data_IF_371395127758
#
_entry.id   IF_371395127758
#
_cell.length_a   1.000
_cell.length_b   1.000
_cell.length_c   1.000
_cell.angle_alpha   90.00
_cell.angle_beta   90.00
_cell.angle_gamma   90.00
#
_symmetry.space_group_name_H-M   'P 1'
#
loop_
_entity.id
_entity.type
_entity.pdbx_description
1 polymer ?
#
# COMPACT_ATOMS: atom_id res chain seq x y z
N UNK A 1 3.62 -3.77 -8.77
CA UNK A 1 2.88 -2.87 -8.74
C UNK A 1 1.49 -3.21 -7.90
N UNK A 2 1.27 -2.94 -7.04
CA UNK A 2 0.36 -2.29 -6.45
C UNK A 2 0.16 -1.80 -5.34
N UNK A 3 1.66 -1.74 -4.34
CA UNK A 3 2.29 -0.78 -3.17
C UNK A 3 2.44 0.75 -3.80
N UNK A 4 3.10 0.83 -5.09
CA UNK A 4 3.02 2.30 -5.61
C UNK A 4 1.40 2.91 -5.70
N UNK A 5 0.37 1.68 -6.05
CA UNK A 5 -0.72 2.54 -6.30
C UNK A 5 -1.66 2.43 -5.32
N UNK A 6 -1.20 1.85 -4.41
CA UNK A 6 -1.38 2.43 -2.89
C UNK A 6 -1.00 3.54 -2.35
N UNK A 7 0.26 3.79 -2.40
CA UNK A 7 1.07 5.29 -2.05
C UNK A 7 0.37 6.63 -2.61
N UNK A 8 -0.13 6.53 -4.16
CA UNK A 8 -0.56 7.05 -5.05
C UNK A 8 -1.84 7.30 -4.15
N UNK A 9 -3.32 6.34 -4.44
CA UNK A 9 -4.38 7.06 -3.77
C UNK A 9 -3.92 7.96 -2.00
N UNK A 10 -3.18 6.85 -1.18
CA UNK A 10 -2.72 8.24 0.07
C UNK A 10 -2.39 9.45 -0.22
N UNK A 11 -1.37 9.64 -1.72
CA UNK A 11 -1.05 11.48 -1.70
C UNK A 11 -2.23 11.79 -2.03
N UNK A 12 -3.32 11.20 -2.86
CA UNK A 12 -4.61 11.93 -3.34
C UNK A 12 -5.60 12.06 -1.37
N UNK A 13 -5.69 11.24 -1.10
CA UNK A 13 -6.36 11.32 0.03
C UNK A 13 -6.02 12.40 1.09
N UNK A 14 -4.41 12.61 1.08
CA UNK A 14 -3.86 13.69 1.83
C UNK A 14 -2.72 12.91 3.03
N UNK A 15 -2.01 14.04 3.72
CA UNK A 15 -1.21 13.56 4.61
C UNK A 15 -1.83 12.70 5.78
N UNK A 16 -3.01 12.58 5.82
CA UNK A 16 -3.95 12.43 7.15
C UNK A 16 -5.29 11.30 6.74
N UNK A 17 -5.56 9.91 6.26
CA UNK A 17 -6.56 9.18 6.08
C UNK A 17 -7.01 7.99 7.28
N UNK A 18 -8.10 7.15 6.72
CA UNK A 18 -8.26 6.00 7.17
C UNK A 18 -8.31 5.00 6.48
N UNK A 19 -7.57 3.62 6.37
CA UNK A 19 -7.97 2.51 6.07
C UNK A 19 -9.61 2.17 5.44
N UNK A 20 -10.45 2.69 6.17
CA UNK A 20 -11.93 2.43 5.31
C UNK A 20 -11.97 3.13 3.88
N UNK A 21 -11.32 4.70 4.15
CA UNK A 21 -11.30 5.54 2.90
C UNK A 21 -10.51 5.31 1.90
N UNK A 22 -9.28 4.82 2.40
CA UNK A 22 -8.59 4.24 1.66
C UNK A 22 -9.03 2.91 1.03
N UNK A 23 -9.42 2.26 1.54
CA UNK A 23 -10.20 1.09 0.66
C UNK A 23 -11.61 1.44 -0.38
N UNK A 24 -12.00 2.26 -0.11
CA UNK A 24 -13.01 2.61 -0.64
C UNK A 24 -12.47 3.27 -1.92
N UNK A 25 -11.30 4.35 -1.97
CA UNK A 25 -11.04 5.12 -3.11
C UNK A 25 -10.37 4.32 -4.13
N UNK A 26 -9.58 2.82 -3.34
CA UNK A 26 -9.16 1.71 -4.36
C UNK A 26 -10.23 0.93 -4.88
N UNK A 27 -11.11 0.53 -4.23
CA UNK A 27 -12.64 0.39 -4.96
C UNK A 27 -12.63 0.90 -6.30
N UNK A 28 -12.93 2.13 -5.61
CA UNK A 28 -13.32 3.16 -6.88
C UNK A 28 -12.59 3.50 -8.06
N UNK A 29 -11.35 3.27 -7.49
CA UNK A 29 -10.27 3.96 -8.64
C UNK A 29 -9.25 2.66 -9.81
N UNK A 30 -9.85 1.66 -9.17
CA UNK A 30 -9.71 -0.14 -9.45
C UNK A 30 -10.86 -0.71 -9.70
N UNK A 31 -11.57 -0.81 -10.41
CA UNK A 31 -12.98 -1.64 -9.85
C UNK A 31 -12.78 -3.06 -10.12
N UNK A 32 -11.28 -3.27 -10.98
CA UNK A 32 -11.31 -4.32 -11.72
C UNK A 32 -10.27 -5.06 -11.11
N UNK A 33 -9.81 -4.38 -10.08
CA UNK A 33 -8.48 -4.96 -9.02
C UNK A 33 -9.33 -5.56 -7.48
N UNK A 34 -8.72 -6.33 -7.45
CA UNK A 34 -8.93 -6.44 -5.84
C UNK A 34 -8.08 -5.96 -4.89
N UNK A 35 -7.14 -4.73 -5.82
CA UNK A 35 -6.09 -4.04 -4.56
C UNK A 35 -6.72 -3.59 -3.28
N UNK A 36 -8.18 -3.54 -3.83
CA UNK A 36 -9.03 -2.57 -2.25
C UNK A 36 -8.93 -3.90 -1.12
N UNK A 37 -8.98 -5.15 -1.44
CA UNK A 37 -8.92 -6.36 -0.23
C UNK A 37 -7.73 -6.61 0.40
N UNK A 38 -6.54 -5.76 -0.45
CA UNK A 38 -4.93 -5.70 0.33
C UNK A 38 -4.77 -4.68 0.68
N UNK A 39 -5.52 -3.77 0.59
CA UNK A 39 -4.94 -2.53 0.75
C UNK A 39 -4.09 -2.34 2.86
N UNK A 40 -4.71 -3.03 3.65
CA UNK A 40 -4.20 -2.99 4.85
C UNK A 40 -2.95 -4.16 4.76
N UNK A 41 -2.33 -4.47 3.69
CA UNK A 41 -1.12 -5.45 3.79
C UNK A 41 -0.69 -4.45 2.97
N UNK A 42 -0.98 -3.88 1.99
CA UNK A 42 0.07 -2.99 1.34
C UNK A 42 0.38 -1.86 2.31
N UNK A 43 -0.69 -1.15 3.43
CA UNK A 43 0.09 -0.24 4.22
C UNK A 43 0.95 -0.76 5.08
N UNK A 44 1.10 -1.82 5.87
CA UNK A 44 2.09 -2.27 6.55
C UNK A 44 3.03 -2.66 6.22
N UNK A 45 3.14 -3.11 5.16
CA UNK A 45 4.61 -3.08 3.85
C UNK A 45 5.04 -1.50 3.87
N UNK A 46 3.65 -0.14 4.07
CA UNK A 46 4.51 0.91 3.63
C UNK A 46 4.75 1.67 4.94
N UNK A 47 4.26 1.10 6.04
CA UNK A 47 4.96 1.11 7.52
C UNK A 47 5.80 0.85 7.53
N UNK A 48 6.30 -0.63 7.18
CA UNK A 48 7.56 -0.74 7.55
C UNK A 48 8.59 -0.14 7.04
N UNK A 49 8.45 0.45 5.84
CA UNK A 49 9.29 1.33 5.26
C UNK A 49 9.96 2.85 5.04
N UNK A 50 9.05 3.21 6.37
CA UNK A 50 8.83 4.48 7.21
C UNK A 50 7.89 5.45 6.34
N UNK A 51 7.30 5.09 4.95
CA UNK A 51 6.61 5.60 4.53
C UNK A 51 5.23 6.40 4.90
N UNK A 52 4.49 5.23 5.42
CA UNK A 52 3.25 5.64 6.66
C UNK A 52 3.29 5.49 8.10
N UNK A 53 2.68 5.79 8.66
CA UNK A 53 2.47 5.48 10.20
C UNK A 53 0.93 4.65 10.28
N UNK A 54 0.59 3.93 10.70
CA UNK A 54 -0.74 3.51 11.02
C UNK A 54 -1.31 3.29 12.37
N UNK A 55 -1.95 4.22 12.80
CA UNK A 55 -2.26 4.31 14.19
C UNK A 55 -3.52 2.83 14.42
N UNK A 56 -3.21 1.52 15.56
CA UNK A 56 -3.80 0.50 15.71
C UNK A 56 -4.74 0.84 17.06
N UNK A 57 -4.75 2.17 17.56
CA UNK A 57 -5.56 2.21 18.71
C UNK A 57 -6.86 2.62 18.03
N UNK A 58 -6.86 3.04 17.08
CA UNK A 58 -8.67 3.86 16.08
C UNK A 58 -9.17 2.39 15.11
N UNK A 59 -10.39 3.20 14.82
CA UNK A 59 -11.00 2.19 14.39
C UNK A 59 -12.19 3.17 13.71
N UNK A 60 -11.61 3.34 11.62
CA UNK A 60 -10.64 2.93 11.41
C UNK A 60 -9.60 3.11 11.77
N UNK A 61 -8.49 2.44 10.95
CA UNK A 61 -7.32 2.39 11.62
C UNK A 61 -6.85 4.01 11.20
N UNK A 62 -6.28 5.04 11.61
CA UNK A 62 -5.49 5.74 11.10
C UNK A 62 -4.52 5.88 10.14
N UNK A 63 -4.40 6.57 9.30
CA UNK A 63 -3.11 6.07 8.35
C UNK A 63 -2.32 7.59 8.28
N UNK A 64 -1.32 8.06 8.80
CA UNK A 64 -0.38 9.36 8.26
C UNK A 64 0.51 8.96 7.79
N UNK A 65 0.23 9.58 6.64
CA UNK A 65 1.94 9.72 5.36
C UNK A 65 3.04 10.71 5.83
N UNK A 66 4.23 9.70 6.09
CA UNK A 66 5.22 10.58 6.55
C UNK A 66 6.58 10.52 5.23
N UNK A 67 6.58 10.37 4.33
CA UNK A 67 7.41 10.75 3.13
C UNK A 67 6.25 11.17 2.08
N UNK A 68 6.25 11.93 1.43
CA UNK A 68 5.57 12.33 0.16
C UNK A 68 6.34 12.25 -0.94
N UNK A 69 7.60 12.05 -0.95
CA UNK A 69 8.58 12.03 -1.93
C UNK A 69 8.83 10.47 -2.36
N UNK A 70 8.45 10.10 -1.50
CA UNK A 70 8.67 8.19 -1.75
C UNK A 70 9.20 8.10 -3.12
N UNK A 71 10.26 7.60 -3.96
CA UNK A 71 10.10 7.15 -4.68
C UNK A 71 10.15 6.05 -5.61
N UNK A 72 9.45 5.50 -4.17
CA UNK A 72 8.52 3.72 -5.07
C UNK A 72 9.23 2.87 -4.68
N UNK A 73 8.88 1.59 -5.02
CA UNK A 73 9.50 0.43 -5.26
C UNK A 73 10.66 0.65 -6.72
N UNK A 74 11.99 0.75 -7.18
CA UNK A 74 12.38 0.86 -8.25
C UNK A 74 11.63 -0.58 -9.26
N UNK A 75 11.69 -0.12 -10.70
CA UNK A 75 10.65 -0.47 -11.24
C UNK A 75 11.46 -2.00 -11.71
N UNK A 76 12.88 -2.17 -11.28
CA UNK A 76 13.43 -3.45 -11.70
C UNK A 76 13.21 -4.54 -10.48
N UNK A 77 12.80 -3.80 -9.20
CA UNK A 77 12.39 -4.84 -8.37
C UNK A 77 10.97 -4.93 -8.54
N UNK A 78 10.18 -4.53 -9.22
CA UNK A 78 8.60 -4.38 -9.36
C UNK A 78 7.98 -5.62 -9.62
N UNK A 79 8.96 -6.44 -10.50
CA UNK A 79 8.61 -7.56 -11.69
C UNK A 79 8.83 -9.04 -10.53
N UNK A 80 9.75 -8.70 -9.29
CA UNK A 80 9.43 -10.16 -8.46
C UNK A 80 8.31 -10.57 -8.25
N UNK A 81 7.31 -11.48 -8.73
CA UNK A 81 6.60 -12.35 -8.53
C UNK A 81 6.58 -12.63 -6.56
N UNK A 82 5.77 -12.24 -6.06
CA UNK A 82 5.69 -12.36 -4.23
C UNK A 82 4.83 -13.96 -4.33
N UNK A 83 4.36 -14.42 -3.77
CA UNK A 83 5.62 -15.31 -3.11
C UNK A 83 6.55 -15.56 -3.82
N UNK A 84 8.35 -15.54 -3.95
CA UNK A 84 9.21 -16.00 -4.81
C UNK A 84 8.31 -17.55 -4.98
N UNK A 85 8.65 -18.14 -6.29
CA UNK A 85 8.32 -19.43 -6.26
C UNK A 85 9.60 -20.15 -5.70
N UNK A 86 9.45 -21.41 -4.98
CA UNK A 86 10.79 -21.79 -4.34
C UNK A 86 11.44 -22.33 -5.32
N UNK A 87 12.24 -22.27 -5.93
CA UNK A 87 12.84 -22.97 -7.26
C UNK A 87 14.01 -23.56 -6.17
N UNK A 88 13.63 -25.09 -6.43
CA UNK A 88 14.07 -26.64 -6.13
C UNK A 88 15.84 -26.66 -6.45
N UNK A 89 16.36 -27.50 -5.85
CA UNK A 89 17.41 -27.14 -5.63
C UNK A 89 17.94 -28.21 -7.06
N UNK A 90 19.29 -27.52 -7.68
CA UNK A 90 19.53 -28.58 -8.59
C UNK A 90 21.52 -27.96 -9.08
#
# INVERSE_FOLDING_TARGET
MSQNKVYRALMHLGERTTTSELRTYLEDEYPDSKLHLYASDRLRKLEEKGVVEIDDDTQPFEVRLLDDDWEGIPSSLANRSFPPESGDSG
#
